data_IF_105278614034
#
_entry.id   IF_105278614034
#
_cell.length_a   1.000
_cell.length_b   1.000
_cell.length_c   1.000
_cell.angle_alpha   90.00
_cell.angle_beta   90.00
_cell.angle_gamma   90.00
#
_symmetry.space_group_name_H-M   'P 1'
#
loop_
_entity.id
_entity.type
_entity.pdbx_description
1 polymer ?
#
# COMPACT_ATOMS: atom_id res chain seq x y z
N UNK A 1 -20.63 26.33 0.98
CA UNK A 1 -18.85 25.05 0.33
C UNK A 1 -17.46 26.11 0.62
N UNK A 2 -17.28 26.40 2.08
CA UNK A 2 -16.69 27.17 1.99
C UNK A 2 -14.98 26.85 2.68
N UNK A 3 -15.49 25.57 3.18
CA UNK A 3 -14.12 24.73 3.81
C UNK A 3 -13.09 24.11 2.88
N UNK A 4 -12.81 24.21 1.13
CA UNK A 4 -12.41 24.19 -0.16
C UNK A 4 -11.05 24.92 -0.30
N UNK A 5 -11.13 26.06 0.61
CA UNK A 5 -10.24 27.36 0.80
C UNK A 5 -9.64 27.22 2.16
N UNK A 6 -9.73 26.30 3.24
CA UNK A 6 -9.05 26.24 4.36
C UNK A 6 -7.68 25.95 4.14
N UNK A 7 -6.78 26.20 5.19
CA UNK A 7 -5.42 25.41 5.26
C UNK A 7 -5.58 24.53 5.75
N UNK A 8 -4.40 23.64 5.27
CA UNK A 8 -4.79 21.81 6.00
C UNK A 8 -3.56 21.93 6.60
N UNK A 9 -3.51 21.62 7.92
CA UNK A 9 -1.92 21.71 8.47
C UNK A 9 -1.70 19.85 8.69
N UNK A 10 -0.31 20.18 8.63
CA UNK A 10 0.40 18.80 8.23
C UNK A 10 -0.15 17.22 8.90
N UNK A 11 -0.63 17.15 9.84
CA UNK A 11 -1.40 16.51 10.80
C UNK A 11 -2.46 15.89 10.33
N UNK A 12 -3.50 16.78 9.71
CA UNK A 12 -4.37 16.82 9.10
C UNK A 12 -4.25 16.34 7.27
N UNK A 13 -3.13 16.73 6.87
CA UNK A 13 -2.63 16.11 5.78
C UNK A 13 -2.59 14.77 5.46
N UNK A 14 -1.68 14.37 6.74
CA UNK A 14 -1.09 12.92 6.80
C UNK A 14 -2.58 12.34 7.23
N UNK A 15 -2.95 12.60 8.07
CA UNK A 15 -4.45 11.54 8.02
C UNK A 15 -4.94 11.61 6.66
N UNK A 16 -5.45 12.60 5.91
CA UNK A 16 -6.50 12.46 5.32
C UNK A 16 -5.86 11.88 3.60
N UNK A 17 -4.36 11.76 4.12
CA UNK A 17 -3.55 10.74 2.79
C UNK A 17 -3.28 9.56 3.52
N UNK A 18 -3.20 9.27 4.87
CA UNK A 18 -3.03 8.17 5.72
C UNK A 18 -1.61 7.72 5.54
N UNK A 19 -0.57 8.77 5.83
CA UNK A 19 0.82 8.64 6.11
C UNK A 19 1.10 9.30 7.37
N UNK A 20 2.24 9.15 7.11
CA UNK A 20 3.14 9.95 8.55
C UNK A 20 3.65 11.03 8.00
N UNK A 21 3.43 11.83 9.12
CA UNK A 21 3.54 13.68 8.74
C UNK A 21 5.28 13.60 7.89
N UNK A 22 6.18 12.98 8.33
CA UNK A 22 7.53 13.06 7.46
C UNK A 22 7.16 12.50 5.87
N UNK A 23 6.12 11.74 5.44
CA UNK A 23 5.83 11.11 4.34
C UNK A 23 5.33 12.57 3.36
N UNK A 24 4.53 12.82 4.12
CA UNK A 24 4.17 14.49 3.52
C UNK A 24 5.08 15.55 3.33
N UNK A 25 5.49 15.63 4.19
CA UNK A 25 7.12 16.27 4.03
C UNK A 25 8.03 16.24 3.02
N UNK A 26 8.09 14.98 2.84
CA UNK A 26 8.69 14.34 2.03
C UNK A 26 8.49 14.73 0.34
N UNK A 27 7.42 14.50 0.09
CA UNK A 27 5.88 14.88 -1.09
C UNK A 27 6.24 16.21 -0.89
N UNK A 28 6.03 17.25 0.02
CA UNK A 28 6.04 18.39 -0.44
C UNK A 28 7.47 18.90 -1.20
N UNK A 29 8.82 18.41 -0.69
CA UNK A 29 9.97 18.99 -0.96
C UNK A 29 10.01 18.05 -2.46
N UNK A 30 9.94 17.08 -2.62
CA UNK A 30 9.60 16.30 -3.98
C UNK A 30 8.59 17.33 -5.25
N UNK A 31 7.59 17.31 -4.55
CA UNK A 31 6.97 18.31 -5.33
C UNK A 31 7.15 20.09 -6.00
N UNK A 32 7.86 20.15 -5.72
CA UNK A 32 8.88 21.68 -5.66
C UNK A 32 7.85 22.90 -5.51
N UNK A 33 7.03 22.41 -4.55
CA UNK A 33 6.62 23.45 -3.60
C UNK A 33 7.23 24.35 -2.60
N UNK A 34 8.12 23.80 -2.07
CA UNK A 34 9.22 24.12 -0.95
C UNK A 34 8.07 24.24 0.29
N UNK A 35 8.86 23.92 1.21
CA UNK A 35 8.29 24.48 2.48
C UNK A 35 8.52 26.24 2.44
N UNK A 36 7.13 26.83 2.17
CA UNK A 36 7.28 28.62 1.92
C UNK A 36 7.44 28.73 3.33
N UNK A 37 7.47 30.12 3.88
CA UNK A 37 7.22 30.86 5.08
C UNK A 37 6.78 30.77 6.12
N UNK A 38 5.45 29.75 5.81
CA UNK A 38 5.02 28.77 7.14
C UNK A 38 4.99 27.58 7.12
N UNK A 39 5.83 26.71 7.85
CA UNK A 39 6.38 25.54 8.08
C UNK A 39 4.53 24.75 8.47
N UNK A 40 4.46 23.60 6.97
CA UNK A 40 3.82 22.37 7.14
C UNK A 40 2.32 22.91 7.53
N UNK A 41 1.80 24.22 6.49
CA UNK A 41 0.77 24.11 6.31
C UNK A 41 0.27 24.30 4.94
N UNK A 42 -0.64 23.27 3.72
CA UNK A 42 -1.30 23.20 2.67
C UNK A 42 -2.48 23.45 1.87
N UNK A 43 -2.34 23.84 0.84
CA UNK A 43 -3.50 24.34 0.53
C UNK A 43 -4.33 23.07 0.10
N UNK A 44 -5.66 22.27 -0.03
CA UNK A 44 -6.54 21.26 -0.68
C UNK A 44 -5.61 20.99 -1.84
N UNK A 45 -5.31 22.00 -2.94
CA UNK A 45 -4.77 21.55 -4.17
C UNK A 45 -3.21 20.78 -4.31
N UNK A 46 -2.23 21.37 -2.90
CA UNK A 46 -1.69 20.86 -2.43
C UNK A 46 -1.81 18.93 -1.81
N UNK A 47 -2.42 18.81 -0.96
CA UNK A 47 -2.59 17.67 -0.70
C UNK A 47 -3.60 17.16 -1.94
N UNK A 48 -4.09 17.27 -2.36
CA UNK A 48 -4.48 16.57 -4.08
C UNK A 48 -3.20 16.25 -4.55
N UNK A 49 -2.66 17.03 -4.96
CA UNK A 49 -1.75 16.90 -5.83
C UNK A 49 -0.42 15.95 -5.00
N UNK A 50 -0.18 16.09 -3.76
CA UNK A 50 0.43 15.13 -2.79
C UNK A 50 -0.22 13.63 -2.77
N UNK A 51 -1.59 13.57 -2.68
CA UNK A 51 -1.97 12.28 -3.11
C UNK A 51 -2.15 11.56 -4.11
N UNK A 52 -1.69 12.35 -5.66
CA UNK A 52 -1.26 11.80 -6.78
C UNK A 52 -0.14 11.50 -7.15
N UNK A 53 0.62 12.52 -6.69
CA UNK A 53 2.29 12.25 -6.80
C UNK A 53 2.63 10.76 -5.66
N UNK A 54 2.65 10.87 -4.78
CA UNK A 54 2.49 9.47 -3.64
C UNK A 54 1.91 8.49 -4.12
N UNK A 55 1.13 8.54 -4.86
CA UNK A 55 0.18 7.19 -5.44
C UNK A 55 -0.28 6.48 -4.02
N UNK A 56 -1.12 7.11 -3.32
CA UNK A 56 -2.24 7.80 -2.68
C UNK A 56 -3.41 6.74 -3.11
N UNK A 57 -3.62 5.66 -2.76
CA UNK A 57 -5.43 5.08 -3.41
C UNK A 57 -6.29 5.46 -1.99
N UNK A 58 -7.64 5.31 -2.09
CA UNK A 58 -8.46 4.51 -1.26
C UNK A 58 -8.09 3.18 -0.74
N UNK A 59 -8.82 2.89 0.47
CA UNK A 59 -8.59 1.48 1.22
C UNK A 59 -9.38 0.48 -0.20
N UNK A 60 -8.33 -0.17 0.00
CA UNK A 60 -8.73 -1.53 -0.58
C UNK A 60 -9.83 -2.40 -0.06
N UNK A 61 -10.10 -1.89 1.52
CA UNK A 61 -10.86 -3.56 1.73
C UNK A 61 -12.19 -2.94 2.43
N UNK A 62 -12.52 -1.70 1.84
CA UNK A 62 -14.49 -1.90 2.05
C UNK A 62 -14.53 -2.66 0.67
N UNK A 63 -15.67 -3.77 1.45
CA UNK A 63 -16.50 -4.78 1.07
C UNK A 63 -15.78 -5.79 0.06
N UNK A 64 -14.22 -5.92 0.90
CA UNK A 64 -13.45 -7.22 0.64
C UNK A 64 -13.90 -8.48 0.99
N UNK A 65 -14.81 -9.32 0.51
CA UNK A 65 -14.54 -10.85 1.26
C UNK A 65 -13.44 -11.80 1.37
N UNK A 66 -12.98 -11.79 2.68
CA UNK A 66 -12.19 -12.90 2.57
C UNK A 66 -12.32 -14.29 1.94
N UNK A 67 -11.58 -14.98 1.27
CA UNK A 67 -11.67 -16.24 1.11
C UNK A 67 -11.84 -17.19 1.95
N UNK A 68 -12.66 -18.25 1.51
CA UNK A 68 -13.33 -19.40 3.05
C UNK A 68 -11.56 -20.02 3.16
N UNK A 69 -10.92 -19.94 4.25
CA UNK A 69 -9.57 -20.75 4.35
C UNK A 69 -9.48 -21.34 6.12
N UNK A 70 -8.73 -22.27 5.61
CA UNK A 70 -8.53 -23.12 7.12
C UNK A 70 -7.66 -21.77 8.48
N UNK A 71 -6.95 -20.90 7.67
CA UNK A 71 -6.12 -19.66 8.55
C UNK A 71 -6.58 -18.58 8.14
N UNK A 72 -7.14 -17.70 9.04
CA UNK A 72 -7.65 -16.26 8.90
C UNK A 72 -6.76 -15.52 8.54
N UNK A 73 -5.39 -16.16 8.74
CA UNK A 73 -4.38 -15.28 8.53
C UNK A 73 -3.61 -15.21 6.83
N UNK A 74 -3.93 -16.81 6.62
CA UNK A 74 -3.56 -16.93 4.73
C UNK A 74 -4.72 -16.40 3.83
N UNK A 75 -5.98 -16.49 4.68
CA UNK A 75 -7.24 -15.44 3.98
C UNK A 75 -7.34 -14.33 3.47
N UNK A 76 -6.15 -13.56 4.63
CA UNK A 76 -5.86 -12.23 4.50
C UNK A 76 -4.65 -11.42 3.66
N UNK A 77 -4.15 -12.17 3.55
CA UNK A 77 -3.16 -12.51 2.68
C UNK A 77 -3.24 -12.89 1.30
N UNK A 78 -4.23 -13.90 0.88
CA UNK A 78 -4.92 -14.52 -0.21
C UNK A 78 -5.63 -13.22 -0.55
N UNK A 79 -6.51 -12.21 -0.05
CA UNK A 79 -7.22 -11.33 -0.70
C UNK A 79 -6.24 -9.99 -1.23
N UNK A 80 -5.18 -10.20 -0.52
CA UNK A 80 -4.00 -8.55 -1.09
C UNK A 80 -3.96 -8.83 -2.19
N UNK A 81 -3.71 -10.21 -2.39
CA UNK A 81 -3.08 -10.79 -3.58
C UNK A 81 -3.95 -10.65 -4.40
N UNK A 82 -4.92 -11.03 -4.35
CA UNK A 82 -6.06 -10.72 -5.11
C UNK A 82 -6.54 -9.35 -5.28
N UNK A 83 -6.24 -8.61 -4.70
CA UNK A 83 -6.66 -6.93 -4.86
C UNK A 83 -5.39 -6.63 -6.09
N UNK A 84 -3.82 -6.67 -5.64
CA UNK A 84 -2.88 -6.98 -6.64
C UNK A 84 -3.30 -6.91 -8.07
N UNK A 85 -3.81 -8.04 -8.16
CA UNK A 85 -3.96 -8.71 -9.37
C UNK A 85 -5.15 -8.42 -10.28
N UNK A 86 -6.42 -7.96 -9.28
CA UNK A 86 -7.29 -7.14 -9.97
C UNK A 86 -7.16 -5.42 -10.68
N UNK A 87 -6.37 -4.86 -9.65
CA UNK A 87 -6.06 -3.83 -10.18
C UNK A 87 -4.37 -4.02 -11.02
N UNK A 88 -4.27 -4.74 -11.07
CA UNK A 88 -3.38 -5.77 -12.30
C UNK A 88 -1.94 -4.44 -12.16
N UNK A 89 -1.49 -5.04 -10.98
CA UNK A 89 -0.09 -4.40 -10.40
C UNK A 89 0.49 -5.60 -10.49
N UNK A 90 1.28 -5.54 -11.99
CA UNK A 90 1.74 -6.78 -12.64
C UNK A 90 3.19 -5.73 -12.99
N UNK A 91 4.64 -6.22 -13.12
CA UNK A 91 5.31 -5.97 -13.38
C UNK A 91 6.07 -4.52 -13.66
N UNK A 92 5.85 -3.84 -14.51
CA UNK A 92 5.94 -1.77 -14.74
C UNK A 92 5.01 -1.53 -13.88
N UNK A 93 3.77 -2.02 -13.88
CA UNK A 93 2.57 -1.16 -13.12
C UNK A 93 2.38 -1.52 -11.72
N UNK A 94 2.82 -0.84 -10.76
CA UNK A 94 3.45 -0.72 -9.25
C UNK A 94 2.51 0.07 -8.02
N UNK A 95 2.03 -0.12 -7.51
CA UNK A 95 1.59 0.67 -6.28
C UNK A 95 2.68 0.94 -5.06
N UNK A 96 1.94 1.88 -4.48
CA UNK A 96 2.45 2.10 -2.87
C UNK A 96 2.08 0.31 -2.00
N UNK A 97 3.53 0.14 -1.23
CA UNK A 97 3.01 -0.88 -0.32
C UNK A 97 1.85 -0.69 0.73
N UNK A 98 2.13 0.39 1.11
CA UNK A 98 0.68 1.05 2.22
C UNK A 98 -0.28 0.77 1.83
N UNK A 99 -0.47 0.97 0.55
CA UNK A 99 -2.00 0.87 -0.11
C UNK A 99 -2.63 -0.65 -0.02
N UNK A 100 -1.89 -1.65 0.10
CA UNK A 100 -1.90 -3.14 0.28
C UNK A 100 -2.44 -3.47 1.97
N UNK A 101 -2.59 -2.06 3.08
CA UNK A 101 -3.08 -2.34 4.06
C UNK A 101 -3.63 -1.19 4.40
N UNK A 102 -3.62 -0.50 3.98
CA UNK A 102 -4.25 0.81 4.41
C UNK A 102 -5.72 0.73 4.72
N UNK A 103 -5.66 1.17 6.09
CA UNK A 103 -7.30 1.16 7.10
C UNK A 103 -7.75 -0.22 7.38
N UNK A 104 -6.88 -1.03 7.60
CA UNK A 104 -6.89 -2.96 8.17
C UNK A 104 -6.29 -1.59 9.93
N UNK A 105 -6.31 -2.82 10.49
CA UNK A 105 -5.81 -2.42 12.05
C UNK A 105 -4.46 -2.76 12.08
N UNK A 106 -3.29 -2.79 13.25
CA UNK A 106 -2.24 -2.66 13.37
C UNK A 106 -1.40 -4.34 13.32
N UNK A 107 -2.44 -5.79 13.70
CA UNK A 107 -2.23 -6.82 13.66
C UNK A 107 -2.19 -7.17 12.10
N UNK A 108 -3.50 -6.79 11.87
CA UNK A 108 -3.61 -7.28 10.19
C UNK A 108 -2.27 -6.74 9.14
N UNK A 109 -2.11 -5.23 9.34
CA UNK A 109 -0.60 -4.04 8.77
C UNK A 109 0.38 -5.39 8.94
N UNK A 110 0.77 -5.64 10.17
CA UNK A 110 1.92 -6.41 10.58
C UNK A 110 2.05 -7.80 9.96
N UNK A 111 1.35 -8.56 9.43
CA UNK A 111 0.68 -9.47 9.09
C UNK A 111 0.94 -9.43 7.47
N UNK A 112 0.06 -8.43 7.08
CA UNK A 112 1.23 -8.18 5.87
C UNK A 112 2.03 -8.08 5.39
N UNK A 113 2.82 -7.09 6.04
CA UNK A 113 3.86 -6.59 6.05
C UNK A 113 4.92 -7.58 5.72
N UNK A 114 5.08 -8.96 6.95
CA UNK A 114 5.69 -9.64 6.80
C UNK A 114 5.32 -10.75 5.88
N UNK A 115 4.44 -11.29 5.27
CA UNK A 115 3.58 -11.81 4.16
C UNK A 115 4.35 -10.96 2.95
N UNK A 116 4.24 -9.92 2.87
CA UNK A 116 4.84 -9.03 1.06
C UNK A 116 6.19 -9.38 1.66
N UNK A 117 7.21 -9.58 2.59
CA UNK A 117 8.25 -9.08 2.46
C UNK A 117 8.80 -10.76 2.27
N UNK A 118 8.26 -11.80 2.77
CA UNK A 118 8.19 -13.23 2.08
C UNK A 118 8.14 -13.49 1.02
N UNK A 119 6.96 -13.20 0.53
CA UNK A 119 6.76 -13.07 -0.88
C UNK A 119 7.55 -12.46 -2.01
N UNK A 120 8.30 -11.40 -1.90
CA UNK A 120 9.44 -10.55 -2.15
C UNK A 120 10.64 -11.22 -2.03
N UNK A 121 10.85 -11.83 -0.80
CA UNK A 121 12.30 -13.17 -0.95
C UNK A 121 11.79 -13.81 -1.96
N UNK A 122 10.95 -14.64 -2.32
CA UNK A 122 10.83 -15.61 -2.97
C UNK A 122 10.56 -15.13 -4.60
N UNK A 123 10.69 -13.45 -4.62
CA UNK A 123 10.60 -13.21 -6.10
C UNK A 123 9.60 -13.32 -6.59
N UNK A 124 8.47 -13.73 -6.13
CA UNK A 124 6.97 -13.22 -6.33
C UNK A 124 6.59 -12.01 -6.39
N UNK A 125 6.80 -11.22 -5.56
CA UNK A 125 6.78 -10.19 -5.99
C UNK A 125 7.92 -8.88 -5.74
N UNK A 126 7.76 -7.59 -6.16
CA UNK A 126 9.00 -6.76 -6.50
C UNK A 126 8.91 -5.23 -5.41
N UNK A 127 9.60 -5.26 -4.93
CA UNK A 127 9.40 -4.26 -4.50
C UNK A 127 10.58 -2.83 -4.70
N UNK A 128 10.34 -1.86 -4.69
CA UNK A 128 10.95 -0.76 -5.67
C UNK A 128 11.11 0.39 -4.42
N UNK A 129 12.20 0.87 -4.21
CA UNK A 129 12.42 2.23 -3.16
C UNK A 129 12.60 3.35 -4.23
N UNK A 130 11.17 4.46 -3.85
CA UNK A 130 11.48 5.67 -4.37
C UNK A 130 11.41 6.52 -3.74
N UNK A 131 11.55 8.00 -3.56
CA UNK A 131 11.06 9.01 -3.51
C UNK A 131 9.83 9.68 -2.68
N UNK A 132 8.75 8.80 -3.02
CA UNK A 132 7.74 8.40 -2.40
C UNK A 132 7.45 8.13 -1.23
N UNK A 133 8.10 6.58 -1.55
CA UNK A 133 7.85 5.25 -0.61
C UNK A 133 8.41 4.21 -1.09
N UNK A 134 7.82 3.12 -0.65
CA UNK A 134 8.05 1.59 -1.00
C UNK A 134 6.96 1.36 -2.35
N UNK A 135 7.36 0.80 -2.92
CA UNK A 135 6.40 0.49 -4.45
C UNK A 135 6.54 -1.17 -4.57
N UNK A 136 5.25 -1.46 -4.92
CA UNK A 136 5.02 -3.35 -4.93
C UNK A 136 4.23 -3.61 -6.31
N UNK A 137 4.99 -4.82 -6.90
CA UNK A 137 3.86 -5.10 -7.41
C UNK A 137 4.19 -6.86 -7.92
N UNK A 138 3.14 -7.78 -8.67
CA UNK A 138 3.69 -8.82 -8.69
C UNK A 138 4.62 -9.02 -9.50
N UNK A 139 5.53 -9.55 -9.77
CA UNK A 139 6.65 -10.32 -10.73
C UNK A 139 5.99 -10.43 -12.35
N UNK A 140 6.74 -10.27 -12.91
CA UNK A 140 6.25 -10.81 -14.02
C UNK A 140 6.28 -12.71 -14.50
N UNK A 141 6.99 -12.67 -13.90
CA UNK A 141 7.42 -14.07 -13.90
C UNK A 141 6.77 -14.72 -12.84
N UNK A 142 6.63 -14.58 -12.01
CA UNK A 142 5.41 -14.39 -10.47
C UNK A 142 4.30 -14.64 -10.32
N UNK A 143 3.72 -14.19 -11.65
CA UNK A 143 1.98 -14.19 -12.07
C UNK A 143 1.45 -15.75 -11.55
N UNK A 144 1.89 -16.70 -12.51
CA UNK A 144 1.03 -17.94 -12.21
C UNK A 144 1.13 -18.10 -10.70
N UNK A 145 2.36 -18.11 -9.90
CA UNK A 145 2.05 -18.83 -8.74
C UNK A 145 1.49 -17.97 -7.53
N UNK A 146 1.19 -16.75 -8.37
CA UNK A 146 0.53 -15.70 -7.41
C UNK A 146 -0.96 -15.82 -7.13
N UNK A 147 -1.04 -16.67 -8.88
CA UNK A 147 -2.48 -17.22 -9.16
C UNK A 147 -2.97 -18.11 -8.34
N UNK A 148 -1.93 -19.45 -8.11
CA UNK A 148 -2.17 -19.89 -7.63
C UNK A 148 -2.12 -20.24 -6.15
N UNK A 149 -1.60 -18.81 -5.41
CA UNK A 149 -1.65 -18.43 -4.20
C UNK A 149 -3.20 -18.67 -3.70
N UNK A 150 -3.77 -17.26 -4.82
CA UNK A 150 -4.82 -16.60 -4.50
C UNK A 150 -6.20 -17.64 -4.90
N UNK A 151 -5.93 -18.63 -6.08
CA UNK A 151 -7.14 -19.68 -6.07
C UNK A 151 -6.71 -20.95 -4.66
N UNK A 152 -5.47 -20.41 -3.77
CA UNK A 152 -5.65 -21.72 -2.70
C UNK A 152 -4.94 -23.22 -3.28
N UNK A 153 -4.27 -22.70 -4.69
CA UNK A 153 -4.43 -24.48 -4.93
C UNK A 153 -2.86 -24.48 -4.94
N UNK A 154 -1.62 -23.64 -4.08
CA UNK A 154 -0.07 -23.72 -3.88
C UNK A 154 -0.01 -22.54 -2.43
N UNK A 155 0.73 -22.66 -1.74
CA UNK A 155 0.95 -21.61 -0.77
C UNK A 155 3.03 -21.88 -0.86
N UNK A 156 3.43 -20.49 -0.74
CA UNK A 156 4.57 -20.68 -0.92
C UNK A 156 5.45 -20.99 0.41
N UNK A 157 6.64 -22.08 0.35
CA UNK A 157 7.52 -22.28 1.90
C UNK A 157 7.57 -21.31 2.94
N UNK A 158 8.12 -20.44 2.30
CA UNK A 158 8.88 -18.82 2.62
C UNK A 158 7.45 -18.37 3.33
N UNK A 159 6.09 -18.42 3.13
CA UNK A 159 4.95 -17.54 3.73
C UNK A 159 4.55 -18.62 4.78
N UNK A 160 4.37 -19.59 4.40
CA UNK A 160 4.00 -20.67 5.15
C UNK A 160 4.87 -20.35 6.59
N UNK A 161 6.52 -20.50 6.80
CA UNK A 161 7.28 -20.25 7.90
C UNK A 161 6.89 -19.08 8.60
N UNK A 162 6.92 -17.75 7.77
CA UNK A 162 6.19 -16.86 8.16
C UNK A 162 4.79 -16.56 9.13
N UNK A 163 3.59 -17.67 8.52
CA UNK A 163 2.34 -17.57 9.18
C UNK A 163 2.22 -18.69 10.36
N UNK A 164 3.49 -19.47 10.34
CA UNK A 164 3.79 -20.13 11.21
C UNK A 164 3.10 -21.42 11.14
N UNK A 165 2.42 -21.77 9.98
CA UNK A 165 2.00 -23.24 8.72
C UNK A 165 3.14 -24.10 9.24
#
# INVERSE_FOLDING_TARGET
>A
MLDELGPVALADAARELGCEPFDVIQLAVSARSGLGASPLVFSRAEVDAMRQMGGFEATWWTDVQLPADASPELARVRAAMQQLQMRGYVGDKQTRVDNVWRGLDAEERDLLRRAIAALVADGLLVATGTSAGIRVSIASDGVGAVQDLVGGKATPESLKAELGE
#
